data_IF_739801962526
#
_entry.id   IF_739801962526
#
_cell.length_a   1.000
_cell.length_b   1.000
_cell.length_c   1.000
_cell.angle_alpha   90.00
_cell.angle_beta   90.00
_cell.angle_gamma   90.00
#
_symmetry.space_group_name_H-M   'P 1'
#
loop_
_entity.id
_entity.type
_entity.pdbx_description
1 polymer ?
#
# COMPACT_ATOMS: atom_id res chain seq x y z
N UNK A 1 2.36 40.58 -7.10
CA UNK A 1 2.07 39.10 -6.17
C UNK A 1 3.45 39.32 -5.81
N UNK A 2 3.73 39.44 -4.32
CA UNK A 2 4.73 38.92 -3.85
C UNK A 2 5.42 37.46 -3.99
N UNK A 3 6.58 37.34 -4.33
CA UNK A 3 7.14 36.20 -4.03
C UNK A 3 7.03 34.97 -2.66
N UNK A 4 7.13 33.56 -3.08
CA UNK A 4 6.80 33.17 -2.20
C UNK A 4 8.42 32.98 -0.84
N UNK A 5 9.67 33.91 -1.88
CA UNK A 5 10.67 33.73 -0.96
C UNK A 5 10.74 34.81 -0.12
N UNK A 6 9.86 36.08 -0.51
CA UNK A 6 9.74 37.09 -0.04
C UNK A 6 8.49 37.41 1.77
N UNK A 7 7.55 36.40 0.80
CA UNK A 7 6.70 35.94 2.06
C UNK A 7 7.45 35.33 3.18
N UNK A 8 8.33 34.63 3.04
CA UNK A 8 9.10 33.60 3.89
C UNK A 8 10.09 34.35 4.85
N UNK A 9 10.91 35.19 4.12
CA UNK A 9 12.07 36.48 4.22
C UNK A 9 10.93 37.09 5.22
N UNK A 10 9.50 37.91 5.21
CA UNK A 10 8.75 39.10 6.13
C UNK A 10 8.56 38.09 7.44
N UNK A 11 8.27 36.42 7.57
CA UNK A 11 8.33 35.75 8.61
C UNK A 11 8.81 36.06 9.79
N UNK A 12 8.85 36.29 10.74
CA UNK A 12 9.40 36.22 12.23
C UNK A 12 9.82 34.74 12.54
N UNK A 13 10.99 34.69 13.15
CA UNK A 13 12.25 33.50 13.32
C UNK A 13 11.08 32.09 14.55
N UNK A 14 10.00 32.80 14.69
CA UNK A 14 9.23 31.45 15.86
C UNK A 14 8.08 31.50 15.08
N UNK A 15 7.59 31.71 13.68
CA UNK A 15 6.64 31.59 13.17
C UNK A 15 7.26 30.12 12.21
N UNK A 16 8.51 31.01 11.79
CA UNK A 16 9.08 30.04 10.88
C UNK A 16 9.20 28.72 11.39
N UNK A 17 10.07 28.50 12.67
CA UNK A 17 9.93 27.70 13.54
C UNK A 17 8.92 26.62 13.82
N UNK A 18 7.89 26.97 13.95
CA UNK A 18 6.64 26.69 14.07
C UNK A 18 6.06 25.83 12.62
N UNK A 19 6.27 26.27 11.55
CA UNK A 19 5.74 25.87 10.51
C UNK A 19 6.87 24.77 10.08
N UNK A 20 8.14 24.89 10.22
CA UNK A 20 9.06 23.64 10.15
C UNK A 20 8.94 22.43 10.82
N UNK A 21 8.47 22.43 11.84
CA UNK A 21 7.55 21.28 12.93
C UNK A 21 6.22 20.71 12.60
N UNK A 22 5.69 21.33 11.92
CA UNK A 22 4.14 21.25 11.95
C UNK A 22 4.13 20.59 10.39
N UNK A 23 5.22 20.93 9.30
CA UNK A 23 5.44 20.16 8.24
C UNK A 23 6.27 19.14 8.06
N UNK A 24 7.28 19.11 8.80
CA UNK A 24 7.81 17.68 9.18
C UNK A 24 6.73 17.06 10.32
N UNK A 25 6.35 17.03 11.01
CA UNK A 25 5.18 15.95 11.76
C UNK A 25 4.13 16.00 10.47
N UNK A 26 3.40 16.79 9.28
CA UNK A 26 2.46 16.28 8.59
C UNK A 26 3.26 15.22 7.83
N UNK A 27 4.68 15.11 7.04
CA UNK A 27 5.33 14.45 6.34
C UNK A 27 5.46 13.23 6.82
N UNK A 28 5.82 13.04 8.50
CA UNK A 28 5.51 11.90 9.43
C UNK A 28 4.59 10.74 9.07
N UNK A 29 3.31 11.58 9.19
CA UNK A 29 2.34 11.36 9.44
C UNK A 29 1.63 10.89 8.22
N UNK A 30 1.99 11.92 7.65
CA UNK A 30 1.70 11.29 5.75
C UNK A 30 2.47 9.99 5.67
N UNK A 31 3.96 9.98 5.15
CA UNK A 31 4.77 8.87 5.46
C UNK A 31 4.27 7.92 6.22
N UNK A 32 4.33 7.73 7.12
CA UNK A 32 3.70 6.45 8.14
C UNK A 32 2.25 5.90 7.03
N UNK A 33 1.14 6.55 7.40
CA UNK A 33 0.12 5.80 6.79
C UNK A 33 0.18 5.91 5.12
N UNK A 34 0.98 6.25 4.11
CA UNK A 34 1.47 5.22 2.92
C UNK A 34 2.39 4.34 3.17
N UNK A 35 3.00 4.08 4.16
CA UNK A 35 3.66 3.06 4.81
C UNK A 35 2.95 1.87 5.28
N UNK A 36 2.47 2.01 6.18
CA UNK A 36 1.03 1.12 6.54
C UNK A 36 0.22 0.54 5.47
N UNK A 37 -0.28 1.55 4.52
CA UNK A 37 -1.38 0.55 3.39
C UNK A 37 -0.12 0.07 2.24
N UNK A 38 1.03 0.54 1.79
CA UNK A 38 1.81 0.17 1.18
C UNK A 38 2.17 -1.46 1.97
N UNK A 39 2.84 -1.89 3.14
CA UNK A 39 2.53 -2.78 3.89
C UNK A 39 1.82 -3.59 3.65
N UNK A 40 0.46 -3.05 4.22
CA UNK A 40 -0.70 -4.07 4.15
C UNK A 40 -1.28 -4.73 3.04
N UNK A 41 -1.00 -3.91 1.97
CA UNK A 41 -1.26 -4.69 0.47
C UNK A 41 -0.33 -5.20 -0.13
N UNK A 42 1.24 -5.05 -0.12
CA UNK A 42 2.19 -6.39 -0.11
C UNK A 42 2.09 -7.23 0.60
N UNK A 43 1.70 -7.79 1.90
CA UNK A 43 1.78 -8.70 2.83
C UNK A 43 0.55 -9.16 2.01
N UNK A 44 -0.66 -8.83 2.26
CA UNK A 44 -1.66 -9.57 1.56
C UNK A 44 -1.48 -10.21 0.31
N UNK A 45 -0.89 -9.68 -0.87
CA UNK A 45 -0.57 -10.23 -2.17
C UNK A 45 0.65 -11.11 -2.17
N UNK A 46 1.58 -11.06 -0.92
CA UNK A 46 2.58 -12.74 -0.66
C UNK A 46 1.38 -13.49 0.43
N UNK A 47 0.68 -13.14 1.16
CA UNK A 47 0.09 -14.07 1.36
C UNK A 47 -0.82 -14.97 0.75
N UNK A 48 -1.66 -14.22 -0.35
CA UNK A 48 -2.53 -15.12 -1.13
C UNK A 48 -1.53 -16.00 -1.83
N UNK A 49 -0.29 -15.72 -2.53
CA UNK A 49 0.88 -16.35 -3.34
C UNK A 49 1.23 -17.48 -2.48
N UNK A 50 1.43 -17.34 -1.26
CA UNK A 50 2.34 -18.70 -0.13
C UNK A 50 1.18 -19.27 -0.23
N UNK A 51 -0.45 -19.24 -0.13
CA UNK A 51 -1.01 -19.83 0.10
C UNK A 51 -1.15 -20.98 -1.37
N UNK A 52 -1.52 -20.03 -2.21
CA UNK A 52 -1.76 -20.91 -3.51
C UNK A 52 -0.54 -21.57 -3.70
N UNK A 53 0.87 -21.04 -3.67
CA UNK A 53 2.34 -21.63 -3.55
C UNK A 53 2.16 -23.10 -2.66
N UNK A 54 1.67 -23.48 -1.23
CA UNK A 54 1.46 -24.24 -0.63
C UNK A 54 0.47 -24.94 -0.94
N UNK A 55 -0.49 -24.80 -1.64
CA UNK A 55 -1.50 -25.52 -1.90
C UNK A 55 -1.43 -26.50 -3.10
N UNK A 56 -0.88 -25.53 -4.27
CA UNK A 56 -1.03 -26.33 -6.04
C UNK A 56 0.61 -26.30 -5.79
N UNK A 57 1.71 -26.57 -5.34
CA UNK A 57 2.95 -26.13 -5.43
C UNK A 57 3.18 -25.35 -6.68
N UNK A 58 2.84 -24.73 -7.05
CA UNK A 58 3.49 -23.96 -7.80
C UNK A 58 2.16 -22.84 -8.59
N UNK A 59 2.58 -21.47 -8.80
CA UNK A 59 1.08 -20.58 -8.90
C UNK A 59 1.66 -20.23 -10.75
N UNK A 60 0.79 -20.42 -11.74
CA UNK A 60 1.03 -19.81 -13.15
C UNK A 60 1.36 -18.29 -13.09
N UNK A 61 2.38 -17.83 -13.78
CA UNK A 61 2.56 -16.17 -13.57
C UNK A 61 1.83 -15.67 -14.33
N UNK A 62 0.89 -15.75 -14.82
CA UNK A 62 -0.61 -14.86 -15.11
C UNK A 62 -1.14 -14.54 -13.70
N UNK A 63 -1.32 -15.32 -13.24
CA UNK A 63 -2.05 -15.37 -11.67
C UNK A 63 -1.49 -14.52 -10.84
N UNK A 64 -0.12 -14.90 -10.35
CA UNK A 64 1.12 -14.17 -9.84
C UNK A 64 0.95 -12.23 -10.03
N UNK A 65 1.06 -12.01 -11.61
CA UNK A 65 1.27 -10.97 -11.97
C UNK A 65 -0.52 -10.12 -11.50
N UNK A 66 -1.58 -10.57 -11.64
CA UNK A 66 -2.50 -10.38 -11.32
C UNK A 66 -2.96 -9.91 -9.87
N UNK A 67 -2.63 -10.53 -9.02
CA UNK A 67 -2.28 -10.43 -7.44
C UNK A 67 -1.46 -9.37 -7.12
N UNK A 68 -0.53 -9.66 -7.77
CA UNK A 68 0.58 -8.25 -7.56
C UNK A 68 0.25 -7.20 -8.14
N UNK A 69 -0.19 -7.07 -8.96
CA UNK A 69 -1.50 -5.81 -9.42
C UNK A 69 -2.36 -5.21 -8.70
N UNK A 70 -3.04 -5.94 -7.93
CA UNK A 70 -3.86 -5.84 -7.28
C UNK A 70 -3.91 -4.64 -6.05
N UNK A 71 -3.96 -3.24 -5.87
CA UNK A 71 -4.12 -2.71 -4.94
C UNK A 71 -5.28 -2.36 -4.23
N UNK A 72 -6.30 -2.79 -4.52
CA UNK A 72 -7.34 -2.60 -3.62
C UNK A 72 -7.47 -3.52 -2.27
N UNK A 73 -7.21 -3.05 -1.52
CA UNK A 73 -6.72 -3.89 -0.02
C UNK A 73 -8.25 -4.90 0.48
N UNK A 74 -9.34 -4.54 0.37
CA UNK A 74 -10.27 -5.02 0.38
C UNK A 74 -10.45 -6.56 -0.55
N UNK A 75 -10.62 -5.70 -1.52
CA UNK A 75 -10.20 -7.43 -2.77
C UNK A 75 -9.15 -8.58 -2.63
N UNK A 76 -8.13 -7.54 -1.69
CA UNK A 76 -6.65 -8.43 -1.40
C UNK A 76 -7.20 -9.28 -0.70
N UNK A 77 -8.39 -8.64 1.08
CA UNK A 77 -8.42 -9.51 2.15
C UNK A 77 -9.51 -10.62 1.18
N UNK A 78 -10.18 -10.07 0.32
CA UNK A 78 -11.23 -11.43 -0.04
C UNK A 78 -10.46 -12.42 -0.30
N UNK A 79 -9.35 -12.33 -1.62
CA UNK A 79 -8.50 -13.35 -2.01
C UNK A 79 -8.16 -14.32 -0.91
N UNK A 80 -7.26 -13.41 0.21
CA UNK A 80 -6.79 -13.98 1.17
C UNK A 80 -7.65 -15.71 1.56
N UNK A 81 -8.95 -15.30 1.67
CA UNK A 81 -9.80 -16.31 2.39
C UNK A 81 -10.15 -17.19 1.14
N UNK A 82 -10.29 -16.30 -0.12
CA UNK A 82 -10.45 -17.66 -1.76
C UNK A 82 -9.41 -18.74 -1.27
N UNK A 83 -7.95 -17.88 -1.44
CA UNK A 83 -6.86 -18.59 -1.65
C UNK A 83 -6.65 -19.46 -0.82
N UNK A 84 -6.75 -19.35 0.76
CA UNK A 84 -7.00 -20.33 1.77
C UNK A 84 -7.99 -21.62 1.27
N UNK A 85 -9.22 -21.40 0.67
CA UNK A 85 -11.08 -21.99 0.41
C UNK A 85 -10.53 -23.02 -0.68
N UNK A 86 -10.13 -22.42 -1.72
CA UNK A 86 -10.07 -22.50 -3.61
C UNK A 86 -9.54 -23.88 -3.63
N UNK A 87 -9.91 -25.03 -4.79
CA UNK A 87 -9.84 -26.35 -4.22
C UNK A 87 -8.81 -26.67 -6.04
N UNK A 88 -9.07 -25.32 -6.77
CA UNK A 88 -7.98 -25.31 -8.27
C UNK A 88 -7.64 -23.54 -8.12
N UNK A 89 -6.74 -23.69 -8.84
CA UNK A 89 -6.04 -22.38 -9.69
C UNK A 89 -7.21 -21.93 -10.70
N UNK A 90 -7.56 -23.13 -11.26
CA UNK A 90 -8.81 -22.40 -12.39
C UNK A 90 -9.94 -21.66 -11.35
N UNK A 91 -10.48 -22.56 -10.30
CA UNK A 91 -11.60 -21.44 -9.33
C UNK A 91 -11.20 -20.28 -8.82
N UNK A 92 -9.44 -20.07 -8.10
CA UNK A 92 -9.05 -19.46 -7.48
C UNK A 92 -9.58 -17.69 -8.52
N UNK A 93 -8.44 -18.19 -9.72
CA UNK A 93 -8.97 -17.38 -11.11
C UNK A 93 -10.18 -16.53 -11.24
N UNK A 94 -11.52 -17.07 -11.00
CA UNK A 94 -12.50 -16.85 -11.24
C UNK A 94 -12.87 -15.48 -9.88
N UNK A 95 -12.34 -15.75 -8.82
CA UNK A 95 -12.54 -14.56 -7.88
C UNK A 95 -11.47 -13.75 -7.53
N UNK A 96 -10.36 -13.79 -8.62
CA UNK A 96 -9.25 -12.54 -9.10
C UNK A 96 -9.89 -11.51 -10.19
#
# INVERSE_FOLDING_TARGET
MTSKEEMVKALAPEVLEKWQKEWKKEGETRGEKRGEKRGAIKKAQEDILRFLEARFESVSPKIEEKVRNTQDIKKLDELVVAAAKCQSLEEFETAL
#
